data_IF_442690043298
#
_entry.id   IF_442690043298
#
_cell.length_a   1.000
_cell.length_b   1.000
_cell.length_c   1.000
_cell.angle_alpha   90.00
_cell.angle_beta   90.00
_cell.angle_gamma   90.00
#
_symmetry.space_group_name_H-M   'P 1'
#
loop_
_entity.id
_entity.type
_entity.pdbx_description
1 polymer ?
#
# COMPACT_ATOMS: atom_id res chain seq x y z
N UNK A 1 5.36 3.85 -8.09
CA UNK A 1 6.50 2.52 -7.71
C UNK A 1 5.93 2.42 -6.04
N UNK A 2 6.36 1.64 -5.32
CA UNK A 2 7.10 1.37 -4.26
C UNK A 2 8.07 1.00 -3.76
N UNK A 3 8.81 1.59 -2.68
CA UNK A 3 10.03 0.65 -2.39
C UNK A 3 9.76 0.03 -0.76
N UNK A 4 10.14 -1.60 -0.82
CA UNK A 4 10.32 -1.72 0.11
C UNK A 4 11.85 -2.47 0.26
N UNK A 5 12.50 -2.19 1.98
CA UNK A 5 13.75 -3.09 2.17
C UNK A 5 13.11 -4.33 3.38
N UNK A 6 13.84 -4.87 3.23
CA UNK A 6 14.16 -6.66 3.95
C UNK A 6 15.26 -6.90 4.18
N UNK A 7 15.29 -7.21 5.80
CA UNK A 7 16.66 -7.70 6.16
C UNK A 7 16.79 -9.38 6.20
N UNK A 8 17.89 -9.23 5.99
CA UNK A 8 18.00 -11.25 6.02
C UNK A 8 19.30 -11.50 6.88
N UNK A 9 18.54 -11.89 8.10
CA UNK A 9 19.32 -11.88 9.73
C UNK A 9 20.09 -13.36 9.48
N UNK A 10 20.45 -14.28 7.87
CA UNK A 10 21.28 -15.29 7.71
C UNK A 10 22.35 -14.47 7.09
N UNK A 11 22.35 -13.94 6.13
CA UNK A 11 23.36 -13.61 5.08
C UNK A 11 24.05 -11.70 6.48
N UNK A 12 23.28 -11.31 6.90
CA UNK A 12 23.64 -9.90 7.56
C UNK A 12 23.56 -8.52 6.34
N UNK A 13 22.47 -8.89 5.60
CA UNK A 13 22.41 -8.07 4.39
C UNK A 13 20.74 -7.36 4.02
N UNK A 14 20.59 -6.29 3.43
CA UNK A 14 19.55 -5.85 3.15
C UNK A 14 19.25 -5.71 1.85
N UNK A 15 17.72 -6.30 1.44
CA UNK A 15 17.29 -6.64 0.15
C UNK A 15 16.22 -5.58 -0.53
N UNK A 16 16.71 -4.48 -1.05
CA UNK A 16 15.06 -3.72 -1.34
C UNK A 16 15.07 -4.05 -2.90
N UNK A 17 13.28 -4.34 -2.21
CA UNK A 17 12.23 -4.76 -3.45
C UNK A 17 11.53 -3.61 -4.04
N UNK A 18 11.41 -3.34 -5.20
CA UNK A 18 10.00 -2.16 -6.43
C UNK A 18 9.03 -2.72 -6.68
N UNK A 19 8.33 -2.37 -6.15
CA UNK A 19 6.33 -2.67 -6.50
C UNK A 19 5.92 -2.30 -7.55
N UNK A 20 5.88 -2.14 -8.88
CA UNK A 20 5.51 -1.27 -9.61
C UNK A 20 4.16 -1.51 -10.46
N UNK A 21 3.24 -0.73 -10.38
CA UNK A 21 2.16 -0.63 -11.30
C UNK A 21 2.25 -0.39 -12.75
N UNK A 22 2.42 -0.42 -13.65
CA UNK A 22 2.34 0.05 -14.78
C UNK A 22 0.86 -0.09 -15.58
N UNK A 23 0.29 0.96 -15.83
CA UNK A 23 -0.48 0.87 -16.95
C UNK A 23 -0.18 0.95 -18.65
N UNK A 24 -0.71 -0.64 -19.24
CA UNK A 24 -0.33 -0.27 -20.82
C UNK A 24 -1.21 -0.37 -21.39
N UNK A 25 -1.22 -0.38 -22.45
CA UNK A 25 -2.21 -0.85 -23.50
C UNK A 25 -3.00 -2.11 -23.51
N UNK A 26 -4.56 -2.23 -24.01
CA UNK A 26 -4.96 -3.57 -23.97
C UNK A 26 -4.47 -4.55 -24.37
N UNK A 27 -3.93 -4.61 -25.45
CA UNK A 27 -2.79 -5.05 -26.41
C UNK A 27 -1.36 -5.66 -25.90
N UNK A 28 -1.30 -4.79 -24.86
CA UNK A 28 0.63 -5.15 -24.66
C UNK A 28 1.01 -6.70 -24.27
N UNK A 29 0.32 -7.43 -23.86
CA UNK A 29 0.60 -8.57 -23.56
C UNK A 29 0.85 -9.77 -25.18
N UNK A 30 -0.31 -9.30 -26.34
CA UNK A 30 -0.53 -9.49 -28.04
C UNK A 30 0.32 -9.12 -28.59
N UNK A 31 0.43 -7.50 -28.71
CA UNK A 31 1.58 -7.37 -29.38
C UNK A 31 2.59 -7.16 -29.61
N UNK A 32 3.74 -8.19 -30.28
CA UNK A 32 5.01 -8.33 -30.12
C UNK A 32 5.98 -7.22 -30.26
N UNK A 33 5.68 -5.87 -31.12
CA UNK A 33 5.81 -4.76 -31.20
C UNK A 33 6.01 -3.97 -29.73
N UNK A 34 5.60 -3.91 -29.10
CA UNK A 34 5.43 -3.41 -27.44
C UNK A 34 5.66 -3.97 -26.24
N UNK A 35 5.25 -5.12 -26.11
CA UNK A 35 5.81 -6.55 -24.98
C UNK A 35 7.50 -6.30 -25.17
N UNK A 36 7.56 -6.28 -23.69
CA UNK A 36 8.65 -6.53 -22.91
C UNK A 36 8.64 -8.11 -21.90
N UNK A 37 9.37 -9.15 -22.74
CA UNK A 37 9.39 -10.14 -21.99
C UNK A 37 10.36 -10.11 -20.81
N UNK A 38 9.73 -11.42 -19.77
CA UNK A 38 10.23 -11.27 -18.58
C UNK A 38 11.72 -11.68 -18.36
N UNK A 39 12.58 -12.12 -18.92
CA UNK A 39 14.12 -12.23 -19.96
C UNK A 39 14.20 -10.64 -20.03
N UNK A 40 14.13 -10.03 -20.78
CA UNK A 40 14.36 -8.61 -21.37
C UNK A 40 14.27 -7.74 -19.62
N UNK A 41 12.92 -7.76 -19.36
CA UNK A 41 13.09 -6.72 -18.11
C UNK A 41 14.26 -7.38 -16.69
N UNK A 42 14.45 -9.20 -16.83
CA UNK A 42 15.54 -8.56 -15.81
C UNK A 42 17.05 -8.46 -15.98
N UNK A 43 16.96 -8.70 -18.00
CA UNK A 43 18.81 -7.87 -18.18
C UNK A 43 18.43 -6.09 -18.19
N UNK A 44 17.58 -5.80 -18.41
CA UNK A 44 17.38 -4.21 -18.44
C UNK A 44 17.63 -4.01 -16.34
N UNK A 45 17.16 -5.13 -15.84
CA UNK A 45 17.16 -4.64 -14.14
C UNK A 45 18.53 -4.79 -14.17
N UNK A 46 19.30 -5.83 -14.53
CA UNK A 46 20.89 -5.73 -14.18
C UNK A 46 21.40 -4.97 -15.07
N UNK A 47 21.45 -4.64 -15.70
CA UNK A 47 21.77 -3.45 -16.39
C UNK A 47 21.54 -2.00 -15.40
N UNK A 48 20.71 -1.77 -15.14
CA UNK A 48 20.46 -0.34 -14.31
C UNK A 48 21.26 -0.79 -12.51
N UNK A 49 21.31 -1.91 -12.35
CA UNK A 49 21.90 -1.79 -11.13
C UNK A 49 23.20 -2.09 -11.04
N UNK A 50 24.34 -2.89 -12.06
CA UNK A 50 25.32 -3.17 -11.88
C UNK A 50 25.08 -4.45 -11.42
N UNK A 51 24.31 -5.31 -11.08
CA UNK A 51 24.24 -6.74 -10.53
C UNK A 51 23.67 -7.92 -11.21
N UNK A 52 24.78 -8.97 -11.67
CA UNK A 52 24.70 -9.61 -12.69
C UNK A 52 24.02 -10.34 -12.11
N UNK A 53 24.20 -10.85 -10.71
CA UNK A 53 23.39 -12.29 -9.86
C UNK A 53 21.80 -12.16 -9.43
N UNK A 54 21.82 -10.86 -9.87
CA UNK A 54 19.78 -10.71 -10.02
C UNK A 54 19.27 -12.13 -10.30
N UNK A 55 18.52 -13.01 -10.26
CA UNK A 55 17.83 -13.82 -10.78
C UNK A 55 16.30 -13.35 -11.14
N UNK A 56 16.27 -13.11 -10.68
CA UNK A 56 14.45 -13.01 -10.40
C UNK A 56 14.04 -11.28 -10.71
N UNK A 57 12.87 -11.70 -11.64
CA UNK A 57 12.06 -10.09 -11.89
C UNK A 57 10.70 -11.05 -12.09
N UNK A 58 9.71 -10.43 -11.44
CA UNK A 58 7.81 -10.90 -11.51
C UNK A 58 7.33 -9.90 -12.26
N UNK A 59 7.12 -10.11 -13.43
CA UNK A 59 6.25 -9.32 -14.30
C UNK A 59 4.93 -10.38 -14.44
N UNK A 60 3.68 -9.55 -14.30
CA UNK A 60 2.87 -10.35 -14.50
C UNK A 60 1.49 -9.26 -14.88
N UNK A 61 0.24 -9.75 -15.47
CA UNK A 61 -0.86 -9.06 -15.79
C UNK A 61 -2.29 -8.95 -14.29
N UNK A 62 -2.20 -7.98 -14.14
CA UNK A 62 -2.96 -8.06 -12.98
C UNK A 62 -4.68 -8.49 -13.46
N UNK A 63 -4.86 -9.46 -12.83
CA UNK A 63 -6.46 -9.94 -13.53
C UNK A 63 -7.28 -9.17 -12.07
N UNK A 64 -8.56 -8.99 -12.53
CA UNK A 64 -9.33 -8.33 -11.98
C UNK A 64 -10.42 -9.00 -10.67
N UNK A 65 -9.73 -10.05 -10.55
CA UNK A 65 -10.40 -10.70 -9.81
C UNK A 65 -9.83 -11.52 -8.34
N UNK A 66 -8.21 -10.19 -8.41
CA UNK A 66 -7.21 -10.53 -7.97
C UNK A 66 -6.28 -9.91 -7.38
N UNK A 67 -6.92 -8.92 -6.07
CA UNK A 67 -6.41 -8.03 -5.87
C UNK A 67 -4.88 -8.22 -4.74
N UNK A 68 -4.29 -9.10 -4.86
CA UNK A 68 -3.07 -9.79 -3.56
C UNK A 68 -2.02 -8.37 -4.00
N UNK A 69 -1.78 -8.70 -5.46
CA UNK A 69 -1.05 -7.58 -6.23
C UNK A 69 -1.19 -6.53 -5.71
N UNK A 70 -2.22 -6.21 -5.56
CA UNK A 70 -2.87 -4.63 -5.55
C UNK A 70 -2.57 -4.25 -3.89
N UNK A 71 -2.63 -5.24 -2.96
CA UNK A 71 -2.49 -5.27 -1.75
C UNK A 71 -0.97 -5.62 -1.52
N UNK A 72 -0.09 -6.05 -2.22
CA UNK A 72 1.46 -5.82 -2.03
C UNK A 72 2.10 -4.76 -2.05
N UNK A 73 1.31 -3.64 -2.69
CA UNK A 73 1.20 -2.26 -3.39
C UNK A 73 1.04 -1.63 -2.41
N UNK A 74 0.49 -2.08 -1.47
CA UNK A 74 -0.01 -1.19 0.04
C UNK A 74 0.10 -1.59 1.42
N UNK A 75 0.98 -2.51 1.14
CA UNK A 75 1.82 -2.60 2.43
C UNK A 75 2.11 -1.92 3.30
N UNK A 76 3.21 -1.98 4.08
CA UNK A 76 4.20 -1.66 4.70
C UNK A 76 6.06 -1.00 4.03
N UNK A 77 6.59 -0.12 3.84
CA UNK A 77 7.82 -0.32 3.54
C UNK A 77 9.03 -0.66 4.05
N UNK A 78 9.22 -1.95 4.78
CA UNK A 78 9.46 -2.55 5.74
C UNK A 78 8.88 -2.83 6.94
N UNK A 79 9.48 -4.08 7.31
CA UNK A 79 8.34 -5.01 8.44
C UNK A 79 8.56 -4.24 10.14
N UNK A 80 7.63 -3.79 10.72
CA UNK A 80 7.61 -3.08 11.98
C UNK A 80 8.82 -4.15 12.82
N UNK A 81 8.86 -5.55 12.99
CA UNK A 81 9.73 -6.19 13.33
C UNK A 81 10.82 -6.14 13.45
N UNK A 82 11.58 -5.58 11.94
CA UNK A 82 13.01 -5.99 11.11
C UNK A 82 13.14 -4.40 11.70
N UNK A 83 12.27 -3.15 12.12
CA UNK A 83 13.40 -2.54 12.63
C UNK A 83 13.71 -2.90 14.14
N UNK A 84 13.10 -3.09 14.70
CA UNK A 84 13.75 -3.78 16.36
C UNK A 84 14.36 -4.94 16.36
N UNK A 85 15.30 -5.48 15.26
CA UNK A 85 16.55 -6.29 15.64
C UNK A 85 17.63 -5.96 16.15
N UNK A 86 18.08 -4.77 16.35
CA UNK A 86 18.91 -4.04 16.78
C UNK A 86 19.48 -2.72 16.09
N UNK A 87 20.36 -1.82 16.89
CA UNK A 87 20.26 -0.54 16.68
C UNK A 87 21.14 -0.28 15.39
N UNK A 88 22.47 -1.49 15.04
CA UNK A 88 22.67 -1.30 13.13
C UNK A 88 21.78 -1.43 12.49
N UNK A 89 20.79 -2.21 12.53
CA UNK A 89 19.61 -2.64 11.41
C UNK A 89 18.33 -1.29 11.57
N UNK A 90 18.59 -0.97 12.60
CA UNK A 90 17.20 0.72 12.80
C UNK A 90 18.02 1.21 12.57
N UNK A 91 19.54 1.88 12.45
CA UNK A 91 19.97 3.37 12.01
C UNK A 91 19.89 3.10 10.19
N UNK A 92 20.76 1.89 9.73
CA UNK A 92 20.62 1.33 8.30
C UNK A 92 18.85 1.42 7.91
N UNK A 93 17.63 1.29 8.17
CA UNK A 93 16.72 1.64 7.80
C UNK A 93 16.33 3.29 7.78
N UNK A 94 15.95 3.55 8.83
CA UNK A 94 16.67 4.87 9.12
C UNK A 94 16.76 5.83 8.13
N UNK A 95 18.32 5.65 7.79
CA UNK A 95 18.63 6.28 6.81
C UNK A 95 18.47 6.35 5.72
N UNK A 96 18.54 5.01 5.25
CA UNK A 96 18.10 4.82 3.82
C UNK A 96 16.80 5.49 3.62
N UNK A 97 15.75 5.33 4.16
CA UNK A 97 13.99 5.77 3.77
C UNK A 97 14.09 7.18 4.76
N UNK A 98 14.02 7.77 5.71
CA UNK A 98 14.18 8.84 5.80
C UNK A 98 14.24 9.89 4.73
N UNK A 99 12.89 10.63 4.72
CA UNK A 99 13.40 12.16 3.97
C UNK A 99 13.03 11.11 2.31
N UNK A 100 12.77 9.82 2.13
CA UNK A 100 12.77 9.41 0.78
C UNK A 100 10.89 9.09 0.45
N UNK A 101 10.33 9.42 -0.68
CA UNK A 101 9.28 9.27 -1.01
C UNK A 101 9.26 7.73 -1.33
N UNK A 102 8.39 6.80 -0.38
CA UNK A 102 8.48 5.18 -0.42
C UNK A 102 7.47 5.12 -1.36
N UNK A 103 5.95 5.67 -1.65
CA UNK A 103 5.37 5.49 -2.34
C UNK A 103 5.18 6.59 -3.88
N UNK A 104 5.30 6.03 -4.61
CA UNK A 104 5.23 7.61 -5.46
C UNK A 104 4.76 7.31 -7.00
N UNK A 105 3.38 8.42 -7.22
CA UNK A 105 2.60 7.85 -8.37
C UNK A 105 3.67 8.86 -9.21
N UNK A 106 3.00 8.18 -10.93
CA UNK A 106 3.68 8.95 -12.21
C UNK A 106 2.33 8.69 -13.02
N UNK A 107 2.65 9.25 -14.02
CA UNK A 107 1.85 8.91 -15.56
C UNK A 107 0.28 9.58 -15.31
N UNK A 108 -0.47 8.16 -15.63
CA UNK A 108 -2.01 8.41 -15.73
C UNK A 108 -2.45 7.90 -13.42
N UNK A 109 -1.53 6.97 -13.07
CA UNK A 109 -1.71 7.24 -11.97
C UNK A 109 -1.40 8.46 -11.08
N UNK A 110 -0.69 9.32 -11.14
CA UNK A 110 -0.44 10.63 -10.73
C UNK A 110 -1.84 11.59 -11.18
N UNK A 111 -2.17 11.48 -12.47
CA UNK A 111 -3.37 12.35 -12.37
C UNK A 111 -5.27 11.75 -11.70
N UNK A 112 -4.79 10.46 -11.75
CA UNK A 112 -6.02 9.90 -10.98
C UNK A 112 -5.87 9.82 -9.60
N UNK A 113 -4.65 9.89 -9.21
CA UNK A 113 -4.49 10.33 -7.48
C UNK A 113 -4.79 12.34 -7.32
N UNK A 114 -4.83 13.06 -8.95
CA UNK A 114 -5.11 14.07 -8.38
C UNK A 114 -6.68 14.38 -8.81
N UNK A 115 -7.17 13.73 -9.33
CA UNK A 115 -8.98 13.48 -9.20
C UNK A 115 -9.43 12.97 -7.91
N UNK A 116 -8.71 11.83 -7.20
CA UNK A 116 -9.13 11.54 -6.06
C UNK A 116 -9.31 12.52 -4.95
N UNK A 117 -7.95 13.10 -5.18
CA UNK A 117 -8.41 13.98 -4.07
C UNK A 117 -8.91 15.27 -4.36
N UNK A 118 -9.36 15.22 -5.62
CA UNK A 118 -10.60 16.85 -5.88
C UNK A 118 -12.24 15.83 -5.40
N UNK A 119 -12.34 14.46 -5.54
CA UNK A 119 -14.05 14.34 -5.26
C UNK A 119 -14.02 13.61 -6.24
N UNK A 120 -13.45 13.70 -7.70
CA UNK A 120 -14.30 13.87 -9.27
C UNK A 120 -14.25 11.73 -9.27
N UNK A 121 -13.53 11.35 -8.28
CA UNK A 121 -13.40 10.00 -8.57
C UNK A 121 -14.49 9.18 -7.00
N UNK A 122 -15.24 10.25 -6.46
CA UNK A 122 -16.06 9.73 -5.29
C UNK A 122 -17.04 8.59 -5.76
N UNK A 123 -17.64 8.32 -6.65
CA UNK A 123 -18.58 7.43 -7.43
C UNK A 123 -18.00 6.00 -7.29
N UNK A 124 -16.50 5.41 -7.08
CA UNK A 124 -15.88 4.44 -7.26
C UNK A 124 -15.36 4.24 -5.67
N UNK A 125 -15.91 4.96 -4.63
CA UNK A 125 -15.89 5.13 -3.08
C UNK A 125 -17.28 3.74 -2.78
N UNK A 126 -16.57 2.72 -1.85
CA UNK A 126 -17.55 1.69 -1.61
C UNK A 126 -18.43 2.59 -0.38
N UNK A 127 -19.61 2.62 -0.37
CA UNK A 127 -20.47 2.88 1.03
C UNK A 127 -20.52 1.90 1.64
N UNK A 128 -20.07 2.10 3.19
CA UNK A 128 -20.39 1.45 4.41
C UNK A 128 -21.53 1.25 4.42
N UNK A 129 -21.78 -0.51 4.20
CA UNK A 129 -23.62 -1.01 4.55
C UNK A 129 -23.39 -1.34 5.90
N UNK A 130 -22.49 -0.82 6.95
CA UNK A 130 -23.01 -1.19 7.99
C UNK A 130 -23.75 -0.20 8.71
N UNK A 131 -25.16 -0.47 9.26
CA UNK A 131 -25.83 -0.11 10.44
C UNK A 131 -25.56 0.59 11.57
N UNK A 132 -24.56 1.50 11.81
CA UNK A 132 -24.40 1.98 13.16
C UNK A 132 -26.00 2.36 14.38
N UNK A 133 -26.29 1.73 15.22
CA UNK A 133 -27.39 1.60 16.22
C UNK A 133 -26.89 2.37 17.54
N UNK A 134 -26.14 1.99 18.03
CA UNK A 134 -25.56 2.03 19.68
C UNK A 134 -23.84 2.51 19.34
N UNK A 135 -24.11 3.93 20.39
CA UNK A 135 -22.42 4.18 20.62
C UNK A 135 -22.40 3.94 22.13
N UNK A 136 -20.90 3.42 21.71
CA UNK A 136 -20.55 2.74 23.38
C UNK A 136 -18.90 3.65 24.02
N UNK A 137 -18.89 3.59 24.85
CA UNK A 137 -18.46 4.28 25.80
C UNK A 137 -17.20 3.30 26.67
N UNK A 138 -16.20 3.31 26.51
CA UNK A 138 -14.97 2.75 27.08
C UNK A 138 -14.33 3.46 28.07
N UNK A 139 -14.14 3.09 29.62
CA UNK A 139 -13.03 3.67 30.18
C UNK A 139 -11.71 2.88 30.32
N UNK A 140 -10.83 3.54 30.54
CA UNK A 140 -9.46 2.95 30.51
C UNK A 140 -9.06 3.01 32.56
N UNK A 141 -9.20 1.93 32.94
CA UNK A 141 -8.81 1.09 34.25
C UNK A 141 -8.19 0.03 34.72
N UNK A 142 -7.24 0.11 35.45
CA UNK A 142 -6.55 -0.81 35.82
C UNK A 142 -6.08 -1.83 34.93
N UNK A 143 -5.03 -1.51 33.99
CA UNK A 143 -4.75 -2.28 32.50
C UNK A 143 -5.36 -2.73 31.75
N UNK A 144 -6.96 -2.27 31.46
CA UNK A 144 -8.21 -2.76 30.51
C UNK A 144 -8.91 -1.48 30.59
N UNK A 145 -9.50 -1.80 29.32
CA UNK A 145 -11.17 -1.30 28.56
C UNK A 145 -11.76 -1.43 29.60
N UNK A 146 -12.74 -0.67 30.12
CA UNK A 146 -14.16 -1.51 30.48
C UNK A 146 -15.27 -0.26 29.77
N UNK A 147 -16.12 -1.59 28.92
CA UNK A 147 -17.29 -0.50 28.65
C UNK A 147 -18.08 -0.27 29.80
N UNK A 148 -18.10 2.06 29.79
CA UNK A 148 -18.84 2.57 30.85
C UNK A 148 -20.38 2.46 30.66
N UNK A 149 -20.90 2.72 29.52
CA UNK A 149 -22.31 3.06 28.94
C UNK A 149 -22.40 2.89 27.41
N UNK A 150 -23.53 2.37 27.25
CA UNK A 150 -24.39 2.38 26.01
C UNK A 150 -25.51 3.25 25.10
N UNK A 151 -25.46 3.80 24.97
CA UNK A 151 -26.82 4.37 24.25
C UNK A 151 -27.40 3.99 22.60
N UNK A 152 -28.41 3.91 22.58
CA UNK A 152 -28.72 4.08 21.13
C UNK A 152 -28.80 5.30 20.69
N UNK A 153 -28.39 5.30 19.40
CA UNK A 153 -28.04 6.44 17.92
C UNK A 153 -29.39 6.97 18.27
N UNK A 154 -29.29 8.17 18.50
CA UNK A 154 -30.82 9.21 17.62
C UNK A 154 -30.80 9.32 16.55
N UNK A 155 -32.24 9.58 16.25
CA UNK A 155 -32.66 9.57 14.26
C UNK A 155 -31.44 10.60 13.82
N UNK A 156 -31.03 11.38 14.35
CA UNK A 156 -30.36 12.12 13.90
C UNK A 156 -28.64 11.74 13.65
N UNK A 157 -28.25 11.37 14.59
CA UNK A 157 -26.82 10.50 14.81
C UNK A 157 -27.09 9.47 13.94
N UNK A 158 -28.15 8.78 13.30
CA UNK A 158 -28.02 7.81 12.50
C UNK A 158 -28.17 8.27 11.02
N UNK A 159 -28.41 9.19 10.62
CA UNK A 159 -28.18 10.11 9.71
C UNK A 159 -27.11 10.46 9.54
N UNK A 160 -26.33 11.20 10.10
CA UNK A 160 -25.29 11.36 10.04
C UNK A 160 -24.15 10.68 10.12
N UNK A 161 -24.47 9.57 10.82
CA UNK A 161 -22.83 8.46 10.57
C UNK A 161 -23.44 7.13 9.49
N UNK A 162 -24.62 6.83 9.53
CA UNK A 162 -24.81 5.72 8.15
C UNK A 162 -24.67 6.53 6.92
N UNK A 163 -24.33 4.77 6.04
CA UNK A 163 -24.50 5.26 4.90
C UNK A 163 -23.45 6.49 3.92
N UNK A 164 -22.50 6.45 5.05
CA UNK A 164 -21.54 7.18 4.55
C UNK A 164 -20.60 6.62 3.57
N UNK A 165 -19.25 7.34 2.39
CA UNK A 165 -18.51 6.31 1.58
C UNK A 165 -17.58 6.40 2.69
N UNK A 166 -17.11 5.42 2.40
CA UNK A 166 -15.52 4.85 3.40
C UNK A 166 -14.91 5.35 2.89
N UNK A 167 -14.55 6.21 3.94
CA UNK A 167 -13.66 7.34 3.72
C UNK A 167 -12.07 6.81 4.17
N UNK A 168 -11.41 5.56 3.22
CA UNK A 168 -10.14 5.00 4.18
C UNK A 168 -9.64 6.76 4.64
N UNK A 169 -8.44 6.23 5.59
CA UNK A 169 -7.96 7.35 6.53
C UNK A 169 -7.09 7.95 5.87
N UNK A 170 -7.54 9.05 5.55
CA UNK A 170 -6.52 9.94 4.76
C UNK A 170 -5.47 9.99 5.37
N UNK A 171 -4.41 9.70 5.52
CA UNK A 171 -3.26 10.24 6.36
C UNK A 171 -2.83 11.08 5.78
N UNK A 172 -3.03 12.13 6.89
CA UNK A 172 -2.43 13.65 7.13
C UNK A 172 -0.99 13.87 7.00
N UNK A 173 -0.67 14.60 5.88
CA UNK A 173 0.56 14.33 5.78
C UNK A 173 1.31 15.52 6.20
#
# INVERSE_FOLDING_TARGET
>A
RKLEITYNKKRDDYNPHFHVLIAVNKSYFTDKRYYISQQEWLDLWRDVTGISEITQVQVQKIRQNNNKELYEMAKYSGKDSDYLINQKVFDAFYKSLKGKQVLVYSGLFKEAKKKLKNGDLDYLKEIDPTEYIYQIFYIWKQKEYLASELYDLTEQEKREINHKMIDEIEEEQ
#
